data_IF_374330836702
#
_entry.id   IF_374330836702
#
_cell.length_a   1.000
_cell.length_b   1.000
_cell.length_c   1.000
_cell.angle_alpha   90.00
_cell.angle_beta   90.00
_cell.angle_gamma   90.00
#
_symmetry.space_group_name_H-M   'P 1'
#
loop_
_entity.id
_entity.type
_entity.pdbx_description
1 polymer ?
#
# COMPACT_ATOMS: atom_id res chain seq x y z
N UNK A 1 -4.68 -8.43 -2.63
CA UNK A 1 -5.33 -7.35 -2.97
C UNK A 1 -4.11 -6.36 -3.26
N UNK A 2 -4.38 -6.03 -4.23
CA UNK A 2 -3.02 -4.33 -4.73
C UNK A 2 -3.99 -2.61 -4.28
N UNK A 3 -3.53 -2.09 -3.52
CA UNK A 3 -4.09 -0.85 -3.53
C UNK A 3 -3.06 0.40 -3.26
N UNK A 4 -3.44 1.57 -3.21
CA UNK A 4 -2.55 2.64 -2.39
C UNK A 4 -3.41 3.51 -1.66
N UNK A 5 -3.17 4.30 -0.88
CA UNK A 5 -3.59 5.34 0.07
C UNK A 5 -4.03 4.60 1.51
N UNK A 6 -3.51 5.14 2.50
CA UNK A 6 -3.06 5.11 3.80
C UNK A 6 -3.78 6.40 4.32
N UNK A 7 -4.71 7.22 3.74
CA UNK A 7 -5.47 8.25 4.40
C UNK A 7 -6.49 7.67 5.73
N UNK A 8 -7.49 8.74 5.96
CA UNK A 8 -8.68 8.41 6.95
C UNK A 8 -9.50 6.97 5.96
N UNK A 9 -9.98 7.10 5.15
CA UNK A 9 -10.24 5.90 5.03
C UNK A 9 -9.64 5.17 4.29
N UNK A 10 -8.91 5.37 3.16
CA UNK A 10 -7.70 4.32 2.77
C UNK A 10 -7.31 3.29 3.71
N UNK A 11 -6.90 4.18 5.19
CA UNK A 11 -6.53 3.40 6.05
C UNK A 11 -7.18 1.99 6.44
N UNK A 12 -8.45 1.67 6.19
CA UNK A 12 -9.56 0.78 6.46
C UNK A 12 -9.00 -0.27 5.52
N UNK A 13 -8.84 -0.35 4.19
CA UNK A 13 -8.56 -0.76 3.06
C UNK A 13 -7.71 -2.53 3.86
N UNK A 14 -6.77 -2.37 4.45
CA UNK A 14 -5.50 -3.57 4.78
C UNK A 14 -6.70 -4.52 6.11
N UNK A 15 -7.16 -3.83 6.52
CA UNK A 15 -8.37 -4.77 8.06
C UNK A 15 -8.75 -5.15 7.39
N UNK A 16 -10.00 -4.50 6.24
CA UNK A 16 -10.52 -4.63 5.27
C UNK A 16 -10.55 -6.23 4.56
N UNK A 17 -8.93 -6.34 3.90
CA UNK A 17 -8.56 -7.35 2.95
C UNK A 17 -8.48 -8.56 4.30
N UNK A 18 -7.68 -7.96 5.25
CA UNK A 18 -7.65 -9.28 6.36
C UNK A 18 -8.94 -9.98 6.75
N UNK A 19 -9.88 -8.84 6.91
CA UNK A 19 -11.19 -9.44 7.79
C UNK A 19 -11.71 -10.52 6.28
N UNK A 20 -11.67 -10.10 5.06
CA UNK A 20 -12.02 -10.80 3.54
C UNK A 20 -11.14 -12.03 3.64
N UNK A 21 -10.01 -12.34 4.03
CA UNK A 21 -9.45 -13.32 3.83
C UNK A 21 -8.52 -13.09 3.33
N UNK A 22 -7.86 -11.97 2.70
CA UNK A 22 -7.03 -11.53 1.65
C UNK A 22 -5.79 -11.03 2.29
N UNK A 23 -4.55 -11.07 1.87
CA UNK A 23 -3.59 -10.95 1.68
C UNK A 23 -3.82 -9.58 0.76
N UNK A 24 -2.84 -8.23 1.85
CA UNK A 24 -2.81 -6.89 0.71
C UNK A 24 -1.72 -6.67 0.94
N UNK A 25 -1.14 -5.66 -0.09
CA UNK A 25 0.06 -5.09 -0.45
C UNK A 25 -0.85 -3.17 -0.34
N UNK A 26 -0.33 -2.33 0.51
CA UNK A 26 -0.90 -1.20 0.73
C UNK A 26 -0.04 -0.18 -0.01
N UNK A 27 0.20 0.77 -0.79
CA UNK A 27 1.22 1.54 -1.44
C UNK A 27 0.80 2.78 -0.66
N UNK A 28 2.05 3.62 0.30
CA UNK A 28 1.38 5.13 0.62
C UNK A 28 2.96 5.49 0.70
N UNK A 29 2.64 6.82 0.69
CA UNK A 29 3.66 8.28 0.33
C UNK A 29 3.83 8.73 1.27
N UNK A 30 3.13 8.56 2.70
CA UNK A 30 3.50 9.29 4.21
C UNK A 30 3.97 8.46 4.83
N UNK A 31 5.26 8.23 5.50
CA UNK A 31 5.69 7.54 6.64
C UNK A 31 4.71 7.49 7.73
N UNK A 32 4.39 8.95 8.14
CA UNK A 32 3.06 9.34 9.75
C UNK A 32 2.21 8.43 9.24
N UNK A 33 1.66 8.29 8.14
CA UNK A 33 -0.03 7.66 7.70
C UNK A 33 0.33 6.40 8.12
N UNK A 34 1.64 5.55 7.65
CA UNK A 34 1.81 3.88 7.66
C UNK A 34 2.47 3.79 8.92
N UNK A 35 2.77 4.81 10.16
CA UNK A 35 2.71 4.44 11.31
C UNK A 35 1.48 4.68 12.17
N UNK A 36 0.70 5.66 11.65
CA UNK A 36 -0.21 5.37 12.67
C UNK A 36 -1.49 4.42 12.48
N UNK A 37 -1.83 3.82 10.63
CA UNK A 37 -2.30 2.72 10.61
C UNK A 37 -1.66 1.54 11.56
N UNK A 38 -0.51 1.39 11.90
CA UNK A 38 0.36 0.06 12.08
C UNK A 38 0.03 0.57 14.04
N UNK A 39 0.10 1.78 14.36
CA UNK A 39 -0.42 1.93 15.84
C UNK A 39 -1.97 1.73 16.10
N UNK A 40 -2.85 1.81 15.47
CA UNK A 40 -4.08 1.47 15.27
C UNK A 40 -4.61 0.16 15.14
N UNK A 41 -3.41 -0.58 14.74
CA UNK A 41 -3.89 -2.22 14.25
C UNK A 41 -4.59 -2.26 13.06
N UNK A 42 -4.42 -1.18 11.94
CA UNK A 42 -5.12 -1.10 10.71
C UNK A 42 -4.53 -1.98 9.29
N UNK A 43 -3.20 -1.93 9.54
CA UNK A 43 -1.90 -2.91 8.77
C UNK A 43 -1.19 -3.52 10.16
N UNK A 44 -1.00 -4.85 9.68
CA UNK A 44 -0.41 -5.61 9.83
C UNK A 44 1.03 -4.89 10.03
N UNK A 45 1.91 -4.65 9.34
CA UNK A 45 2.98 -5.16 9.08
C UNK A 45 3.33 -3.66 7.90
N UNK A 46 5.01 -3.43 8.16
CA UNK A 46 5.48 -2.12 7.29
C UNK A 46 6.97 -3.15 6.35
N UNK A 47 7.11 -3.55 4.99
CA UNK A 47 7.62 -3.92 4.16
C UNK A 47 9.34 -2.82 3.95
N UNK A 48 10.30 -3.54 3.80
CA UNK A 48 11.57 -2.39 3.65
C UNK A 48 11.78 -1.69 2.47
N UNK A 49 11.14 -2.57 1.95
CA UNK A 49 10.93 -2.37 0.19
C UNK A 49 10.05 -3.31 -0.86
N UNK A 50 10.02 -2.71 -2.08
CA UNK A 50 9.10 -3.31 -3.06
C UNK A 50 9.81 -5.29 -2.83
N UNK A 51 10.95 -5.53 -2.81
CA UNK A 51 11.11 -7.46 -3.02
C UNK A 51 10.92 -7.73 -1.75
N UNK A 52 11.30 -7.23 -0.30
CA UNK A 52 10.49 -7.41 0.78
C UNK A 52 8.86 -7.58 0.83
N UNK A 53 8.04 -6.43 0.17
CA UNK A 53 6.95 -7.08 0.17
C UNK A 53 6.40 -7.80 -0.72
N UNK A 54 7.08 -8.19 -1.76
CA UNK A 54 6.75 -9.16 -2.08
C UNK A 54 7.00 -10.54 -1.84
N UNK A 55 8.14 -11.00 -1.13
CA UNK A 55 8.68 -11.75 -0.62
C UNK A 55 7.44 -12.54 0.83
N UNK A 56 6.87 -11.61 1.49
CA UNK A 56 5.93 -11.68 2.28
C UNK A 56 4.70 -11.73 1.90
N UNK A 57 4.46 -11.22 1.00
CA UNK A 57 3.17 -11.49 0.36
C UNK A 57 2.85 -12.91 -0.35
N UNK A 58 3.86 -13.12 -0.78
CA UNK A 58 4.20 -14.91 -1.98
C UNK A 58 4.30 -15.65 -0.51
N UNK A 59 5.06 -15.60 0.63
CA UNK A 59 4.72 -15.99 1.89
C UNK A 59 3.62 -16.36 2.77
N UNK A 60 2.59 -15.72 2.74
CA UNK A 60 1.64 -15.46 3.86
C UNK A 60 0.62 -15.58 2.67
N UNK A 61 0.54 -16.09 1.63
CA UNK A 61 -0.19 -16.45 0.66
C UNK A 61 -0.47 -17.91 0.39
N UNK A 62 1.20 -18.29 0.23
CA UNK A 62 1.00 -19.27 0.53
C UNK A 62 0.76 -20.19 1.41
N UNK A 63 1.18 -19.67 2.77
CA UNK A 63 0.42 -20.03 4.00
C UNK A 63 -0.95 -20.52 4.38
N UNK A 64 -1.96 -19.65 3.83
CA UNK A 64 -3.41 -19.26 3.73
C UNK A 64 -3.49 -18.17 4.98
N UNK A 65 -2.23 -17.66 5.25
CA UNK A 65 -2.54 -16.56 6.07
C UNK A 65 -2.96 -15.00 5.30
N UNK A 66 -4.42 -14.17 5.99
CA UNK A 66 -4.34 -12.66 5.97
C UNK A 66 -3.60 -11.94 6.04
N UNK A 67 -2.66 -11.34 5.65
CA UNK A 67 -1.91 -10.20 6.38
C UNK A 67 -1.77 -9.23 5.69
N UNK A 68 -1.81 -7.76 6.11
CA UNK A 68 -1.61 -6.62 5.46
C UNK A 68 -0.11 -6.24 5.37
N UNK A 69 0.22 -5.70 4.17
CA UNK A 69 1.67 -4.73 4.31
C UNK A 69 1.26 -3.56 3.88
N UNK A 70 2.50 -2.39 4.63
CA UNK A 70 2.32 -1.37 3.67
C UNK A 70 3.44 -1.18 3.36
N UNK A 71 3.80 -0.77 1.90
CA UNK A 71 4.71 -0.26 1.66
C UNK A 71 4.82 1.20 1.31
N UNK A 72 6.13 1.66 1.67
CA UNK A 72 6.61 2.98 1.73
C UNK A 72 6.90 3.50 0.37
N UNK A 73 6.38 4.26 -0.68
CA UNK A 73 6.86 4.60 -1.88
C UNK A 73 5.50 5.79 -2.47
N UNK A 74 5.92 6.18 -3.56
CA UNK A 74 4.80 6.35 -4.91
C UNK A 74 4.05 5.41 -5.24
N UNK A 75 2.67 5.50 -5.40
CA UNK A 75 1.91 4.22 -6.04
C UNK A 75 2.00 4.67 -7.92
N UNK A 76 2.56 5.70 -8.19
CA UNK A 76 2.80 5.83 -9.76
C UNK A 76 4.09 5.74 -9.88
N UNK A 77 4.78 5.02 -9.06
CA UNK A 77 6.30 4.79 -9.55
C UNK A 77 6.60 2.88 -9.49
N UNK A 78 5.66 2.90 -8.34
CA UNK A 78 5.59 1.09 -7.86
C UNK A 78 4.87 0.64 -8.85
N UNK A 79 3.30 0.73 -9.32
CA UNK A 79 2.57 0.43 -9.76
C UNK A 79 2.97 0.12 -11.63
N UNK A 80 3.31 0.82 -12.28
CA UNK A 80 4.62 0.54 -13.28
C UNK A 80 5.31 -0.61 -12.79
N UNK A 81 6.35 -0.60 -11.89
CA UNK A 81 6.99 -1.35 -11.64
C UNK A 81 6.89 -2.86 -11.70
N UNK A 82 5.55 -3.02 -10.90
CA UNK A 82 4.86 -4.19 -10.64
C UNK A 82 4.44 -4.74 -11.95
N UNK A 83 4.16 -3.96 -13.07
CA UNK A 83 3.42 -4.20 -14.18
C UNK A 83 4.76 -4.71 -14.96
N UNK A 84 5.79 -4.21 -14.80
CA UNK A 84 7.23 -4.41 -15.87
C UNK A 84 7.79 -5.77 -14.93
N UNK A 85 7.70 -6.12 -13.80
CA UNK A 85 7.81 -7.53 -13.49
C UNK A 85 7.07 -8.78 -13.52
N UNK A 86 5.67 -8.33 -14.19
CA UNK A 86 5.29 -9.50 -13.99
C UNK A 86 4.32 -9.90 -12.99
N UNK A 87 4.20 -8.81 -12.13
CA UNK A 87 3.35 -9.41 -10.93
C UNK A 87 1.73 -9.10 -11.28
N UNK A 88 0.97 -9.95 -10.46
CA UNK A 88 0.11 -10.31 -10.84
C UNK A 88 -0.76 -10.71 -9.38
N UNK A 89 -1.52 -9.43 -8.76
CA UNK A 89 -2.78 -9.39 -7.54
C UNK A 89 -3.62 -9.98 -8.49
N UNK A 90 -4.34 -10.26 -7.28
CA UNK A 90 -5.60 -11.35 -7.79
C UNK A 90 -6.59 -10.11 -7.79
N UNK A 91 -6.66 -8.65 -7.29
CA UNK A 91 -7.56 -7.62 -7.32
C UNK A 91 -7.01 -6.21 -7.03
N UNK A 92 -6.95 -5.40 -7.97
CA UNK A 92 -6.34 -4.16 -8.11
C UNK A 92 -7.40 -2.93 -7.79
N UNK A 93 -7.19 -1.79 -6.28
CA UNK A 93 -8.04 -0.79 -7.10
C UNK A 93 -7.27 0.38 -6.32
N UNK A 94 -7.72 1.52 -5.77
CA UNK A 94 -6.92 2.87 -5.28
C UNK A 94 -7.81 3.61 -4.24
N UNK A 95 -7.12 4.09 -3.26
CA UNK A 95 -7.66 4.91 -2.65
C UNK A 95 -7.21 5.91 -2.05
N UNK A 96 -5.92 6.57 -3.14
CA UNK A 96 -5.25 8.04 -3.14
C UNK A 96 -6.49 8.66 -2.76
N UNK A 97 -6.46 10.25 -2.43
CA UNK A 97 -6.90 11.40 -2.60
C UNK A 97 -6.45 11.86 -4.18
N UNK A 98 -6.91 11.24 -5.14
CA UNK A 98 -6.95 11.59 -6.49
C UNK A 98 -8.24 12.74 -6.87
N UNK A 99 -9.11 13.22 -6.32
CA UNK A 99 -9.84 13.74 -6.03
C UNK A 99 -9.35 15.24 -5.82
N UNK A 100 -8.29 15.82 -5.44
CA UNK A 100 -7.72 16.95 -4.89
C UNK A 100 -6.36 16.33 -5.82
N UNK A 101 -5.69 16.79 -6.88
CA UNK A 101 -4.73 17.09 -7.29
C UNK A 101 -3.65 17.74 -6.88
N UNK A 102 -3.62 18.97 -6.15
CA UNK A 102 -2.82 19.88 -5.66
C UNK A 102 -2.48 19.33 -3.79
N UNK A 103 -3.49 18.83 -3.04
CA UNK A 103 -3.17 18.19 -1.51
C UNK A 103 -3.31 16.98 -1.73
N UNK A 104 -3.85 16.59 -2.67
CA UNK A 104 -4.60 14.45 -2.40
C UNK A 104 -3.23 13.95 -2.96
N UNK A 105 -2.60 14.08 -4.04
CA UNK A 105 -1.86 13.03 -4.84
C UNK A 105 -0.19 13.62 -5.20
N UNK A 106 0.51 12.67 -4.40
CA UNK A 106 1.69 13.07 -5.02
C UNK A 106 2.71 13.01 -5.93
N UNK A 107 3.18 13.78 -6.97
CA UNK A 107 3.64 13.77 -8.21
C UNK A 107 4.34 12.93 -8.08
N UNK A 108 4.68 11.99 -9.17
CA UNK A 108 5.94 11.55 -9.73
C UNK A 108 7.03 11.81 -9.53
N UNK A 109 8.01 11.55 -8.61
CA UNK A 109 9.53 11.82 -9.02
C UNK A 109 9.52 13.05 -8.27
N UNK A 110 8.61 13.29 -7.01
CA UNK A 110 8.36 14.65 -6.34
C UNK A 110 9.03 13.63 -4.57
N UNK A 111 8.84 14.12 -3.66
CA UNK A 111 9.38 13.71 -2.17
C UNK A 111 8.27 14.33 -1.72
N UNK A 112 7.82 13.89 -0.65
CA UNK A 112 6.67 14.64 0.31
C UNK A 112 6.74 16.15 0.74
N UNK A 113 8.08 16.44 1.03
CA UNK A 113 8.47 17.57 1.43
C UNK A 113 8.39 18.31 0.26
N UNK A 114 8.56 18.28 -0.82
CA UNK A 114 8.84 19.26 -2.11
C UNK A 114 7.05 19.52 -2.42
N UNK A 115 6.32 18.38 -1.94
CA UNK A 115 4.80 18.40 -2.45
C UNK A 115 3.73 19.71 -1.05
N UNK A 116 4.76 20.01 0.23
CA UNK A 116 4.18 20.72 1.10
C UNK A 116 4.87 22.40 0.91
#
# INVERSE_FOLDING_TARGET
ILTAGLGGMGGAQPLAASLAGACSLNIECQQSRIDFRLKTRYVDEQARDLDDALARIAKYTQTGEAKSIALLGNAAEILPELVKRGVKPDAVTDQTSAHDPVNGYLPIGWTVEQWF
#
